data_IF_528537378326
#
_entry.id   IF_528537378326
#
_cell.length_a   1.000
_cell.length_b   1.000
_cell.length_c   1.000
_cell.angle_alpha   90.00
_cell.angle_beta   90.00
_cell.angle_gamma   90.00
#
_symmetry.space_group_name_H-M   'P 1'
#
loop_
_entity.id
_entity.type
_entity.pdbx_description
1 polymer ?
#
# COMPACT_ATOMS: atom_id res chain seq x y z
N UNK A 1 -18.61 -36.59 6.67
CA UNK A 1 -17.63 -36.24 5.87
C UNK A 1 -17.39 -34.54 7.04
N UNK A 2 -16.02 -34.06 7.53
CA UNK A 2 -15.87 -32.93 8.36
C UNK A 2 -15.96 -32.25 7.72
N UNK A 3 -16.72 -31.17 8.06
CA UNK A 3 -16.81 -29.32 6.82
C UNK A 3 -15.54 -28.49 7.86
N UNK A 4 -14.67 -29.16 7.22
CA UNK A 4 -13.49 -28.15 8.04
C UNK A 4 -13.62 -26.56 6.92
N UNK A 5 -14.13 -25.56 7.59
CA UNK A 5 -14.20 -24.03 7.22
C UNK A 5 -13.08 -22.97 7.70
N UNK A 6 -12.61 -22.94 6.74
CA UNK A 6 -11.11 -22.76 6.46
C UNK A 6 -11.31 -21.07 6.23
N UNK A 7 -11.28 -20.05 7.61
CA UNK A 7 -11.75 -18.39 7.60
C UNK A 7 -9.76 -17.81 7.38
N UNK A 8 -10.07 -16.94 6.37
CA UNK A 8 -8.90 -16.20 5.95
C UNK A 8 -9.01 -14.93 5.99
N UNK A 9 -7.92 -14.08 6.70
CA UNK A 9 -8.11 -12.47 6.56
C UNK A 9 -6.77 -11.83 5.62
N UNK A 10 -6.65 -10.98 5.46
CA UNK A 10 -5.74 -10.29 4.55
C UNK A 10 -6.03 -8.91 5.08
N UNK A 11 -4.34 -8.81 4.88
CA UNK A 11 -3.82 -6.93 5.24
C UNK A 11 -3.33 -6.73 3.92
N UNK A 12 -4.11 -5.57 3.64
CA UNK A 12 -3.71 -4.97 2.14
C UNK A 12 -3.56 -3.23 2.29
N UNK A 13 -2.34 -2.95 1.97
CA UNK A 13 -1.63 -1.48 1.86
C UNK A 13 -2.07 -0.76 -0.19
N UNK A 14 -2.82 0.29 0.19
CA UNK A 14 -2.84 0.65 -0.94
C UNK A 14 -2.01 2.33 -0.90
N UNK A 15 -1.55 2.57 -2.21
CA UNK A 15 -0.78 3.53 -2.64
C UNK A 15 -1.29 4.14 -3.64
N UNK A 16 -0.99 5.18 -3.84
CA UNK A 16 -1.85 6.27 -5.38
C UNK A 16 -1.21 7.86 -5.42
N UNK A 17 -0.85 7.84 -6.44
CA UNK A 17 -0.30 9.28 -6.87
C UNK A 17 -1.54 9.95 -7.24
N UNK A 18 -1.54 11.56 -7.55
CA UNK A 18 -2.75 12.47 -7.52
C UNK A 18 -2.02 13.47 -8.25
N UNK A 19 -2.57 12.67 -9.81
CA UNK A 19 -2.51 14.39 -11.20
C UNK A 19 -1.82 13.44 -12.56
N UNK A 20 -1.34 13.86 -12.76
CA UNK A 20 -0.20 13.77 -13.81
C UNK A 20 0.79 13.98 -13.71
N UNK A 21 1.69 12.81 -13.88
CA UNK A 21 3.75 13.00 -13.46
C UNK A 21 4.59 12.87 -14.39
N UNK A 22 5.55 13.46 -14.22
CA UNK A 22 6.39 13.85 -15.36
C UNK A 22 7.46 12.94 -15.19
N UNK A 23 7.50 12.52 -13.88
CA UNK A 23 9.23 12.14 -13.17
C UNK A 23 9.40 10.57 -13.84
N UNK A 24 10.57 9.88 -14.10
CA UNK A 24 10.86 8.31 -14.29
C UNK A 24 9.89 7.73 -14.25
N UNK A 25 9.69 7.26 -14.95
CA UNK A 25 8.54 5.55 -14.50
C UNK A 25 9.37 4.71 -13.36
N UNK A 26 10.53 4.46 -13.03
CA UNK A 26 11.25 3.18 -12.17
C UNK A 26 11.02 4.09 -11.17
N UNK A 27 11.55 5.24 -10.88
CA UNK A 27 11.15 5.96 -9.73
C UNK A 27 10.27 6.23 -9.05
N UNK A 28 9.20 6.26 -9.85
CA UNK A 28 7.62 5.99 -9.48
C UNK A 28 6.73 4.54 -8.81
N UNK A 29 7.57 4.02 -9.88
CA UNK A 29 6.99 2.84 -9.52
C UNK A 29 7.52 2.18 -8.22
N UNK A 30 8.95 2.67 -7.74
CA UNK A 30 9.68 2.27 -6.31
C UNK A 30 8.96 2.65 -5.69
N UNK A 31 8.60 4.06 -5.47
CA UNK A 31 7.58 5.30 -4.65
C UNK A 31 6.29 4.25 -4.30
N UNK A 32 5.57 3.81 -5.01
CA UNK A 32 4.43 3.28 -5.22
C UNK A 32 4.05 1.88 -4.43
N UNK A 33 5.47 0.42 -4.50
CA UNK A 33 5.64 -0.27 -4.30
C UNK A 33 5.98 0.04 -2.74
N UNK A 34 6.92 0.71 -2.38
CA UNK A 34 7.72 1.11 -1.22
C UNK A 34 6.70 1.15 -0.06
N UNK A 35 5.41 2.31 -0.87
CA UNK A 35 4.24 2.69 -0.13
C UNK A 35 3.58 2.45 0.09
N UNK A 36 2.60 1.45 -0.87
CA UNK A 36 2.21 0.21 -0.49
C UNK A 36 2.42 -0.68 0.58
N UNK A 37 3.92 -1.26 0.41
CA UNK A 37 4.19 -2.41 1.62
C UNK A 37 4.04 -1.55 3.03
N UNK A 38 4.92 -0.73 2.92
CA UNK A 38 4.72 0.19 4.41
C UNK A 38 2.98 0.46 5.10
N UNK A 39 2.31 0.65 4.19
CA UNK A 39 1.05 0.48 4.50
C UNK A 39 0.26 -0.79 4.96
N UNK A 40 0.93 -2.00 4.08
CA UNK A 40 0.64 -3.54 4.19
C UNK A 40 0.76 -3.37 5.74
N UNK A 41 2.04 -3.12 6.18
CA UNK A 41 2.60 -3.28 7.66
C UNK A 41 1.82 -2.46 8.32
N UNK A 42 1.61 -1.60 8.58
CA UNK A 42 1.03 -0.32 9.43
C UNK A 42 -0.43 -1.79 9.41
N UNK A 43 -0.94 -1.88 8.43
CA UNK A 43 -3.02 -2.81 8.13
C UNK A 43 -2.10 -4.14 9.10
N UNK A 44 -1.24 -4.66 9.22
CA UNK A 44 -0.87 -5.99 9.86
C UNK A 44 -0.47 -5.56 11.50
N UNK A 45 0.00 -4.46 11.59
CA UNK A 45 0.72 -3.76 13.13
C UNK A 45 -0.86 -3.33 14.03
N UNK A 46 -1.72 -3.22 13.06
CA UNK A 46 -2.81 -2.25 13.39
C UNK A 46 -4.34 -4.51 13.69
N UNK A 47 -3.56 -4.78 13.53
CA UNK A 47 -4.40 -6.55 13.92
C UNK A 47 -5.38 -6.76 12.56
N UNK A 48 -4.34 -6.86 11.26
CA UNK A 48 -4.59 -7.75 10.08
C UNK A 48 -5.99 -7.12 9.87
N UNK A 49 -6.54 -8.20 8.88
CA UNK A 49 -7.44 -8.15 7.98
C UNK A 49 -8.15 -6.69 7.71
N UNK A 50 -7.82 -6.08 7.26
CA UNK A 50 -7.76 -4.30 7.10
C UNK A 50 -7.12 -3.96 5.98
N UNK A 51 -7.78 -2.84 5.47
CA UNK A 51 -6.59 -2.17 4.49
C UNK A 51 -5.77 -0.80 5.10
N UNK A 52 -4.59 -0.14 4.71
CA UNK A 52 -4.54 1.19 5.21
C UNK A 52 -4.24 1.77 3.91
N UNK A 53 -4.41 2.97 3.42
CA UNK A 53 -4.32 3.46 2.26
C UNK A 53 -3.54 5.19 2.47
N UNK A 54 -3.34 5.54 1.52
CA UNK A 54 -2.27 6.47 1.63
C UNK A 54 -2.00 7.24 -0.09
N UNK A 55 -2.44 8.66 -0.35
CA UNK A 55 -1.83 9.27 -0.82
C UNK A 55 -0.34 9.77 -1.25
N UNK A 56 0.43 9.64 -2.33
CA UNK A 56 1.76 10.17 -2.28
C UNK A 56 1.71 11.32 -3.13
N UNK A 57 1.73 12.62 -2.21
CA UNK A 57 2.18 14.07 -2.79
C UNK A 57 3.78 14.10 -3.11
N UNK A 58 3.78 13.99 -4.58
CA UNK A 58 5.22 14.81 -4.75
C UNK A 58 5.89 16.05 -4.76
N UNK A 59 4.93 16.71 -4.41
CA UNK A 59 4.96 18.24 -4.04
C UNK A 59 6.11 18.25 -3.21
N UNK A 60 6.58 17.28 -2.79
CA UNK A 60 7.48 17.31 -1.60
C UNK A 60 9.30 17.20 -2.51
N UNK A 61 9.79 18.60 -2.72
CA UNK A 61 11.22 18.48 -3.15
C UNK A 61 11.75 18.92 -1.69
N UNK A 62 12.63 17.99 -1.21
CA UNK A 62 13.63 18.14 -0.42
C UNK A 62 15.00 18.85 -0.85
N UNK A 63 14.77 19.08 -2.07
CA UNK A 63 15.99 20.38 -2.94
C UNK A 63 14.99 21.26 -3.88
#
# INVERSE_FOLDING_TARGET
MNNLKINIGISIGIAYFSGEYKKDKNVLENLLFKTADNNMYASKANGRNRYTISKIDTDYSPF
#
